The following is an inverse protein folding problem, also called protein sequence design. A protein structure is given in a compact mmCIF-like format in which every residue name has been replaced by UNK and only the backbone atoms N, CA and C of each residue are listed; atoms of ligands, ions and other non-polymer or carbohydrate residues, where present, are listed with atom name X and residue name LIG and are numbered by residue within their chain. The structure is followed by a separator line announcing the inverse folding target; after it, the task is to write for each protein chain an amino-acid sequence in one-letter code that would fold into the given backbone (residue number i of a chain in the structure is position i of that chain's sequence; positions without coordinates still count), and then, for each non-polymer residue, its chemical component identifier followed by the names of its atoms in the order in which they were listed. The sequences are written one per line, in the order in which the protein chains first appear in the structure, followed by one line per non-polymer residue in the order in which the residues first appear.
data_IF_765637068270
#
_entry.id   IF_765637068270
#
_cell.length_a   1.000
_cell.length_b   1.000
_cell.length_c   1.000
_cell.angle_alpha   90.00
_cell.angle_beta   90.00
_cell.angle_gamma   90.00
#
_symmetry.space_group_name_H-M   'P 1'
#
loop_
_entity.id
_entity.type
_entity.pdbx_description
1 polymer ?
#
# COMPACT_ATOMS: atom_id res chain seq x y z
N UNK A 1 14.72 -3.66 15.57
CA UNK A 1 12.91 -3.35 16.13
C UNK A 1 12.64 -3.92 14.76
N UNK A 2 11.71 -5.49 14.63
CA UNK A 2 11.28 -5.62 13.55
C UNK A 2 9.92 -4.62 13.13
N UNK A 3 9.78 -4.29 11.92
CA UNK A 3 8.46 -3.37 11.90
C UNK A 3 8.28 -3.70 10.61
N UNK A 4 6.63 -4.01 10.38
CA UNK A 4 6.26 -4.18 9.35
C UNK A 4 5.10 -3.17 8.83
N UNK A 5 5.30 -2.76 7.35
CA UNK A 5 3.96 -2.15 6.77
C UNK A 5 3.38 -3.25 6.07
N UNK A 6 1.98 -3.38 6.58
CA UNK A 6 0.80 -3.67 6.55
C UNK A 6 0.53 -4.32 4.84
N UNK A 7 0.03 -5.42 5.32
CA UNK A 7 -0.83 -6.37 3.86
C UNK A 7 -2.50 -5.74 4.27
N UNK A 8 -2.41 -4.16 3.35
CA UNK A 8 -3.38 -3.98 2.60
C UNK A 8 -4.45 -4.86 1.67
N UNK A 9 -5.48 -4.75 2.29
CA UNK A 9 -6.54 -5.78 1.65
C UNK A 9 -7.73 -4.51 0.64
N UNK A 10 -7.97 -4.15 -0.02
CA UNK A 10 -9.01 -3.76 -1.03
C UNK A 10 -9.83 -4.75 -0.89
N UNK A 11 -10.72 -4.69 -0.15
CA UNK A 11 -12.03 -5.56 0.04
C UNK A 11 -13.49 -4.95 -0.43
N UNK A 12 -13.95 -5.36 -1.67
CA UNK A 12 -15.82 -5.67 -2.09
C UNK A 12 -15.43 -6.97 -2.73
N UNK A 13 -16.65 -7.99 -2.20
CA UNK A 13 -16.33 -9.59 -2.03
C UNK A 13 -16.28 -10.36 -3.79
N UNK A 14 -15.77 -10.71 -3.59
CA UNK A 14 -16.01 -12.49 -4.37
C UNK A 14 -15.33 -12.51 -5.99
N UNK A 15 -14.28 -13.83 -5.89
CA UNK A 15 -13.58 -14.40 -7.04
C UNK A 15 -12.24 -14.29 -7.67
N UNK A 16 -11.53 -15.32 -7.95
CA UNK A 16 -9.87 -15.61 -8.44
C UNK A 16 -9.56 -14.68 -9.12
N UNK A 17 -8.98 -13.24 -8.91
CA UNK A 17 -7.97 -12.95 -9.76
C UNK A 17 -6.45 -13.28 -9.49
N UNK A 18 -5.74 -13.98 -10.59
CA UNK A 18 -4.28 -14.03 -10.25
C UNK A 18 -3.54 -13.26 -9.33
N UNK A 19 -2.98 -13.94 -7.67
CA UNK A 19 -2.34 -12.90 -6.79
C UNK A 19 -0.77 -13.09 -7.34
N UNK A 20 -0.74 -12.44 -8.10
CA UNK A 20 0.60 -11.55 -8.80
C UNK A 20 1.10 -11.09 -7.37
N UNK A 21 2.16 -11.87 -6.61
CA UNK A 21 2.57 -11.01 -5.55
C UNK A 21 3.56 -9.99 -6.27
N UNK A 22 3.42 -8.52 -5.76
CA UNK A 22 4.61 -7.45 -6.55
C UNK A 22 5.63 -7.38 -5.11
N UNK A 23 6.68 -8.21 -5.75
CA UNK A 23 7.97 -7.47 -5.29
C UNK A 23 8.80 -6.45 -5.75
N UNK A 24 7.68 -5.47 -5.82
CA UNK A 24 8.06 -4.56 -5.97
C UNK A 24 8.02 -2.58 -4.79
N UNK A 25 8.99 -2.50 -4.22
CA UNK A 25 8.81 -1.37 -3.16
C UNK A 25 7.87 0.18 -4.06
N UNK A 26 6.31 -0.16 -4.68
CA UNK A 26 6.04 0.54 -5.51
C UNK A 26 5.17 0.22 -6.24
N UNK A 27 4.01 0.56 -7.60
CA UNK A 27 3.81 0.20 -8.63
C UNK A 27 2.04 0.65 -8.64
N UNK A 28 1.56 0.13 -9.96
CA UNK A 28 -0.02 0.82 -9.77
C UNK A 28 -0.76 -0.56 -9.59
N UNK A 29 -1.55 -0.60 -9.14
CA UNK A 29 -2.64 -1.40 -8.67
C UNK A 29 -3.99 -1.05 -9.44
N UNK A 30 -4.66 -1.83 -10.45
CA UNK A 30 -5.13 -1.62 -11.03
C UNK A 30 -6.20 -3.17 -10.96
N UNK A 31 -7.78 -2.89 -10.51
CA UNK A 31 -8.60 -3.99 -10.66
C UNK A 31 -9.93 -3.51 -9.83
N UNK A 32 -10.44 -4.81 -9.18
CA UNK A 32 -11.53 -4.83 -7.84
C UNK A 32 -10.58 -4.90 -6.73
N UNK A 33 -9.95 -5.76 -6.79
CA UNK A 33 -9.27 -6.26 -5.41
C UNK A 33 -8.00 -6.45 -5.65
N UNK A 34 -6.93 -6.13 -4.32
CA UNK A 34 -5.50 -6.51 -4.60
C UNK A 34 -4.90 -6.18 -2.87
N UNK A 35 -3.22 -7.15 -2.83
CA UNK A 35 -3.01 -6.69 -1.65
C UNK A 35 -2.00 -5.45 -1.95
N UNK A 36 -1.31 -5.05 -0.98
CA UNK A 36 0.03 -4.13 -0.79
C UNK A 36 0.87 -4.64 0.08
N UNK A 37 1.97 -5.34 0.45
CA UNK A 37 3.01 -5.44 1.45
C UNK A 37 4.11 -4.63 1.20
N UNK A 38 4.73 -4.45 2.11
CA UNK A 38 5.83 -3.94 2.46
C UNK A 38 6.95 -4.56 1.72
N UNK A 39 8.23 -4.46 1.40
CA UNK A 39 9.27 -5.17 0.91
C UNK A 39 9.94 -5.68 2.39
N UNK A 40 10.09 -7.17 2.00
CA UNK A 40 10.78 -7.85 3.16
C UNK A 40 9.77 -8.16 4.12
N UNK A 41 8.48 -8.15 4.19
CA UNK A 41 7.31 -8.62 4.68
C UNK A 41 7.58 -10.13 4.69
N UNK A 42 7.51 -11.23 6.12
CA UNK A 42 6.93 -10.70 7.25
C UNK A 42 8.34 -10.34 8.23
N UNK A 43 9.37 -10.49 7.52
CA UNK A 43 10.50 -9.67 8.46
C UNK A 43 10.89 -8.63 8.98
N UNK A 44 10.79 -7.89 7.83
CA UNK A 44 10.87 -6.03 8.17
C UNK A 44 11.51 -5.51 6.92
N UNK A 45 10.90 -4.42 6.44
CA UNK A 45 10.96 -3.68 5.98
C UNK A 45 12.48 -2.59 5.85
N UNK A 46 13.42 -2.62 4.52
CA UNK A 46 14.96 -2.09 4.72
C UNK A 46 14.71 -0.45 5.51
N UNK A 47 15.84 0.30 5.54
CA UNK A 47 15.71 1.13 6.48
C UNK A 47 16.11 1.52 4.83
N UNK A 48 15.43 3.36 5.34
CA UNK A 48 14.88 4.20 4.11
C UNK A 48 14.41 3.69 3.11
N UNK A 49 13.66 2.75 3.12
CA UNK A 49 12.34 2.44 1.91
C UNK A 49 11.57 3.60 1.63
N UNK A 50 11.43 3.85 0.68
CA UNK A 50 10.58 4.75 0.05
C UNK A 50 9.26 4.33 -1.54
N UNK A 51 8.66 3.61 -0.82
CA UNK A 51 7.69 2.72 -1.98
C UNK A 51 6.60 4.06 -2.01
N UNK A 52 5.77 4.15 -3.28
CA UNK A 52 4.91 4.75 -4.09
C UNK A 52 3.95 3.39 -4.16
N UNK A 53 2.37 3.10 -3.92
CA UNK A 53 1.39 2.16 -4.86
C UNK A 53 0.46 3.39 -5.23
N UNK A 54 0.17 3.35 -6.26
CA UNK A 54 -0.90 3.64 -7.16
C UNK A 54 -2.13 3.11 -6.80
N UNK A 55 -3.43 3.45 -6.38
CA UNK A 55 -4.65 2.54 -6.53
C UNK A 55 -5.51 3.11 -7.49
N UNK A 56 -6.09 2.62 -8.64
CA UNK A 56 -7.10 2.27 -9.72
C UNK A 56 -7.86 1.81 -8.81
N UNK A 57 -9.55 2.80 -8.90
CA UNK A 57 -10.90 1.51 -9.03
C UNK A 57 -11.21 1.87 -10.24
N UNK A 58 -11.92 1.37 -10.43
CA UNK A 58 -13.11 1.50 -11.50
C UNK A 58 -14.31 2.75 -11.73
N UNK A 59 -14.78 3.58 -12.48
CA UNK A 59 -15.10 4.33 -12.64
C UNK A 59 -16.14 4.27 -11.72
N UNK A 60 -16.97 5.05 -10.85
CA UNK A 60 -18.02 5.47 -9.90
C UNK A 60 -17.96 4.55 -8.58
N UNK A 61 -16.77 3.58 -8.90
CA UNK A 61 -16.17 2.52 -7.32
C UNK A 61 -15.98 3.22 -6.48
N UNK A 62 -15.67 2.98 -5.10
CA UNK A 62 -15.11 3.51 -4.09
C UNK A 62 -13.80 2.49 -2.94
N UNK A 63 -13.12 3.20 -3.02
CA UNK A 63 -11.59 2.56 -3.07
C UNK A 63 -11.55 2.28 -1.05
N UNK A 64 -11.57 1.13 -0.71
CA UNK A 64 -11.69 0.92 0.63
C UNK A 64 -10.73 -0.08 0.81
N UNK A 65 -9.61 0.62 1.91
CA UNK A 65 -8.53 0.41 2.65
C UNK A 65 -8.42 -0.36 3.90
N UNK A 66 -7.85 -1.33 4.29
CA UNK A 66 -7.98 -2.57 5.07
C UNK A 66 -6.52 -2.84 5.80
N UNK A 67 -6.40 -2.39 7.23
CA UNK A 67 -4.57 -2.63 7.60
C UNK A 67 -5.39 -3.88 8.30
N UNK A 68 -4.40 -5.21 7.50
CA UNK A 68 -4.12 -6.26 8.32
C UNK A 68 -3.03 -6.62 9.51
N UNK A 69 -2.37 -5.82 8.80
CA UNK A 69 -1.37 -5.63 10.52
C UNK A 69 -0.43 -4.48 10.27
N UNK A 70 -0.10 -3.26 11.18
CA UNK A 70 0.32 -2.30 11.03
C UNK A 70 1.39 -1.87 12.22
N UNK A 71 2.93 -2.11 11.64
CA UNK A 71 3.81 -1.34 12.23
C UNK A 71 4.64 -0.69 12.04
N UNK A 72 4.58 0.84 12.28
CA UNK A 72 6.12 1.55 11.44
C UNK A 72 7.37 2.08 13.19
N UNK A 73 7.98 2.47 12.32
CA UNK A 73 8.84 3.28 13.26
C UNK A 73 8.59 4.57 13.52
N UNK A 74 7.97 4.84 15.18
CA UNK A 74 7.97 5.48 15.93
C UNK A 74 8.42 7.56 15.33
N UNK A 75 7.97 8.61 15.00
CA UNK A 75 9.07 9.67 14.68
C UNK A 75 9.86 9.56 13.57
N UNK A 76 10.15 8.51 12.78
CA UNK A 76 11.19 8.19 11.92
C UNK A 76 10.60 8.21 10.55
N UNK A 77 9.36 6.53 10.88
CA UNK A 77 8.57 5.94 9.63
C UNK A 77 7.45 7.07 9.23
N UNK A 78 6.55 6.74 8.06
CA UNK A 78 5.52 7.31 7.90
C UNK A 78 4.52 6.95 7.06
N UNK A 79 3.17 6.41 7.35
CA UNK A 79 2.53 5.92 5.62
C UNK A 79 1.77 7.49 5.83
N UNK A 80 1.41 7.96 4.18
CA UNK A 80 0.83 8.82 4.17
C UNK A 80 -0.14 8.49 2.99
N UNK A 81 -1.70 8.24 3.36
CA UNK A 81 -2.37 8.40 1.84
C UNK A 81 -3.30 9.59 1.01
N UNK A 82 -2.91 10.15 0.30
CA UNK A 82 -3.79 10.48 -0.58
C UNK A 82 -4.22 10.43 -1.64
N UNK A 83 -5.96 11.14 -2.36
CA UNK A 83 -6.56 10.96 -3.16
C UNK A 83 -6.07 11.79 -4.41
N UNK A 84 -6.02 10.87 -5.55
CA UNK A 84 -5.78 12.00 -6.73
C UNK A 84 -4.08 11.54 -7.40
N UNK A 85 -3.93 11.74 -8.07
CA UNK A 85 -2.66 11.43 -8.90
C UNK A 85 -1.07 11.63 -8.62
N UNK A 86 -0.38 10.75 -7.84
CA UNK A 86 1.13 11.13 -7.57
C UNK A 86 1.66 12.19 -8.06
N UNK A 87 1.55 13.38 -7.26
CA UNK A 87 2.33 14.34 -7.42
C UNK A 87 3.35 15.10 -6.37
N UNK A 88 4.83 15.74 -6.75
CA UNK A 88 5.24 16.14 -5.84
C UNK A 88 4.57 16.65 -4.86
N UNK A 89 3.69 18.01 -5.43
CA UNK A 89 3.42 18.58 -4.29
C UNK A 89 2.40 17.95 -3.39
N UNK A 90 1.98 16.45 -3.27
CA UNK A 90 1.12 16.19 -2.72
C UNK A 90 1.65 15.13 -1.76
N UNK A 91 2.79 15.04 -1.61
CA UNK A 91 3.86 14.52 -0.66
C UNK A 91 4.16 15.37 0.30
N UNK A 92 3.74 16.64 0.28
CA UNK A 92 3.76 17.71 1.22
C UNK A 92 2.54 17.53 2.45
N UNK A 93 2.46 16.88 3.26
CA UNK A 93 1.85 16.53 4.28
C UNK A 93 2.80 16.07 5.54
N UNK A 94 2.75 17.04 6.88
CA UNK A 94 3.36 17.41 7.81
C UNK A 94 3.21 16.39 9.08
#
# INVERSE_FOLDING_TARGET
MSVFISMLQLQFDFLPVCKGFIYTCGGTLKGRNGSIESPGFPYGYPNGANCTWVIVGEEGSRIQLIFLSFAIEEEYDFLSLYDGHPHPANFRTR
#
